data_IF_196831933410
#
_entry.id   IF_196831933410
#
_cell.length_a   1.000
_cell.length_b   1.000
_cell.length_c   1.000
_cell.angle_alpha   90.00
_cell.angle_beta   90.00
_cell.angle_gamma   90.00
#
_symmetry.space_group_name_H-M   'P 1'
#
loop_
_entity.id
_entity.type
_entity.pdbx_description
1 polymer ?
#
# COMPACT_ATOMS: atom_id res chain seq x y z
N UNK A 1 -34.19 -28.11 11.32
CA UNK A 1 -34.39 -26.88 11.65
C UNK A 1 -33.93 -26.15 10.30
N UNK A 2 -34.38 -26.23 9.43
CA UNK A 2 -35.44 -25.33 8.86
C UNK A 2 -35.71 -24.33 9.64
N UNK A 3 -35.00 -23.25 9.32
CA UNK A 3 -35.43 -21.66 9.68
C UNK A 3 -34.22 -20.75 8.66
N UNK A 4 -34.40 -20.84 7.06
CA UNK A 4 -33.71 -19.28 6.59
C UNK A 4 -35.37 -19.75 5.22
N UNK A 5 -36.38 -18.95 6.00
CA UNK A 5 -37.22 -18.76 5.34
C UNK A 5 -37.23 -17.31 4.41
N UNK A 6 -37.15 -17.37 2.91
CA UNK A 6 -37.56 -16.59 1.99
C UNK A 6 -37.32 -15.18 3.01
N UNK A 7 -35.85 -15.04 2.71
CA UNK A 7 -35.88 -12.98 2.81
C UNK A 7 -36.52 -13.03 1.54
N UNK A 8 -37.72 -12.31 1.02
CA UNK A 8 -38.25 -11.16 0.06
C UNK A 8 -37.16 -10.19 0.27
N UNK A 9 -36.37 -9.95 -0.23
CA UNK A 9 -35.76 -8.78 -0.82
C UNK A 9 -36.89 -8.11 -1.44
N UNK A 10 -37.06 -6.71 -0.08
CA UNK A 10 -38.08 -5.83 -1.32
C UNK A 10 -37.24 -5.11 -2.03
N UNK A 11 -38.31 -5.58 -3.63
CA UNK A 11 -37.47 -4.56 -4.47
C UNK A 11 -37.27 -3.55 -4.77
N UNK A 12 -38.20 -2.64 -4.10
CA UNK A 12 -38.40 -1.43 -3.48
C UNK A 12 -37.06 -0.77 -2.85
N UNK A 13 -36.02 -0.60 -3.35
CA UNK A 13 -34.18 -0.43 -2.63
C UNK A 13 -34.54 1.06 -2.34
N UNK A 14 -34.97 2.40 -1.66
CA UNK A 14 -35.50 3.53 -1.46
C UNK A 14 -34.06 4.22 -2.25
N UNK A 15 -33.07 3.96 -1.73
CA UNK A 15 -31.62 4.66 -2.53
C UNK A 15 -31.54 4.52 -3.59
N UNK A 16 -32.11 3.50 -4.46
CA UNK A 16 -32.44 3.57 -5.72
C UNK A 16 -32.51 4.54 -6.29
N UNK A 17 -33.70 5.31 -6.36
CA UNK A 17 -34.23 6.51 -6.31
C UNK A 17 -33.24 7.61 -6.60
N UNK A 18 -32.68 7.58 -5.12
CA UNK A 18 -31.06 8.78 -5.35
C UNK A 18 -29.94 8.79 -6.24
N UNK A 19 -29.99 7.64 -6.40
CA UNK A 19 -28.99 7.25 -7.34
C UNK A 19 -29.21 7.53 -8.63
N UNK A 20 -30.25 7.20 -9.26
CA UNK A 20 -30.72 7.78 -10.47
C UNK A 20 -31.17 9.27 -10.47
N UNK A 21 -31.71 9.51 -9.42
CA UNK A 21 -31.86 11.45 -9.61
C UNK A 21 -30.09 12.06 -9.46
N UNK A 22 -29.42 11.20 -9.11
CA UNK A 22 -27.70 11.75 -9.34
C UNK A 22 -27.00 11.12 -10.25
N UNK A 23 -27.47 10.34 -10.93
CA UNK A 23 -26.80 9.60 -12.31
C UNK A 23 -25.27 8.90 -11.58
N UNK A 24 -25.77 8.29 -10.33
CA UNK A 24 -25.34 6.91 -9.58
C UNK A 24 -25.59 5.85 -10.44
N UNK A 25 -24.12 5.25 -11.40
CA UNK A 25 -24.33 3.84 -11.87
C UNK A 25 -23.86 2.88 -10.29
N UNK A 26 -25.26 2.11 -10.01
CA UNK A 26 -24.75 1.35 -8.97
C UNK A 26 -24.63 0.03 -8.82
N UNK A 27 -24.55 -0.48 -9.82
CA UNK A 27 -24.57 -2.09 -10.75
C UNK A 27 -22.71 -1.49 -11.26
N UNK A 28 -22.14 -2.17 -10.78
CA UNK A 28 -20.48 -1.93 -11.32
C UNK A 28 -20.38 -3.46 -12.07
N UNK A 29 -20.04 -3.10 -13.13
CA UNK A 29 -19.13 -4.14 -13.90
C UNK A 29 -18.15 -4.90 -14.19
N UNK A 30 -18.17 -5.87 -13.46
CA UNK A 30 -16.88 -6.76 -12.78
C UNK A 30 -15.70 -6.90 -14.59
N UNK A 31 -14.46 -6.87 -14.17
CA UNK A 31 -13.63 -7.23 -15.23
C UNK A 31 -13.78 -8.85 -15.59
N UNK A 32 -12.97 -9.45 -16.35
CA UNK A 32 -12.85 -10.97 -16.79
C UNK A 32 -12.64 -11.26 -15.65
N UNK A 33 -13.20 -12.46 -14.93
CA UNK A 33 -12.23 -13.57 -13.93
C UNK A 33 -10.93 -13.44 -13.65
N UNK A 34 -10.06 -13.50 -14.64
CA UNK A 34 -8.88 -13.85 -14.67
C UNK A 34 -7.66 -12.18 -14.73
N UNK A 35 -8.72 -11.27 -14.50
CA UNK A 35 -7.85 -10.02 -14.17
C UNK A 35 -7.62 -10.05 -12.82
N UNK A 36 -6.43 -9.45 -12.64
CA UNK A 36 -5.63 -9.31 -11.43
C UNK A 36 -5.70 -7.66 -11.15
N UNK A 37 -5.99 -6.86 -10.18
CA UNK A 37 -5.81 -5.79 -9.71
C UNK A 37 -4.33 -5.26 -10.28
N UNK A 38 -3.28 -5.53 -10.74
CA UNK A 38 -2.14 -5.27 -11.32
C UNK A 38 -2.33 -5.09 -13.04
N UNK A 39 -3.31 -6.31 -13.11
CA UNK A 39 -3.74 -5.67 -14.45
C UNK A 39 -4.11 -4.38 -14.60
N UNK A 40 -5.49 -4.02 -14.13
CA UNK A 40 -5.96 -2.59 -14.02
C UNK A 40 -5.03 -1.93 -13.68
N UNK A 41 -4.13 -1.39 -13.16
CA UNK A 41 -3.24 -0.95 -12.80
C UNK A 41 -1.92 -0.06 -13.54
N UNK A 42 -1.48 -1.48 -14.29
CA UNK A 42 -0.63 -1.70 -15.27
C UNK A 42 -0.62 -0.50 -15.96
N UNK A 43 -1.95 -0.52 -17.17
CA UNK A 43 -2.17 0.30 -17.95
C UNK A 43 -2.20 1.89 -17.68
N UNK A 44 -2.24 2.34 -16.52
CA UNK A 44 -2.19 3.81 -15.64
C UNK A 44 -0.75 3.90 -15.51
N UNK A 45 -0.07 3.03 -15.50
CA UNK A 45 1.97 3.09 -15.27
C UNK A 45 1.89 3.73 -16.69
N UNK A 46 1.63 3.02 -18.08
CA UNK A 46 2.22 3.37 -18.93
C UNK A 46 1.66 4.81 -19.60
N UNK A 47 -0.04 5.13 -19.40
CA UNK A 47 -0.18 6.33 -19.61
C UNK A 47 0.19 7.15 -19.00
N UNK A 48 0.68 6.96 -17.71
CA UNK A 48 1.22 8.16 -16.66
C UNK A 48 2.78 8.13 -16.68
N UNK A 49 3.94 7.10 -17.31
CA UNK A 49 5.55 7.42 -17.39
C UNK A 49 6.07 8.51 -16.39
N UNK A 50 5.98 9.16 -17.45
CA UNK A 50 6.71 10.73 -17.05
C UNK A 50 6.18 11.84 -15.95
N UNK A 51 4.82 10.70 -15.27
CA UNK A 51 4.26 11.88 -14.25
C UNK A 51 4.92 11.38 -12.80
N UNK A 52 4.62 12.21 -11.96
CA UNK A 52 4.96 11.95 -10.56
C UNK A 52 3.71 10.75 -9.79
N UNK A 53 4.23 9.69 -9.57
CA UNK A 53 3.70 8.71 -8.86
C UNK A 53 3.16 9.13 -7.56
N UNK A 54 4.41 9.18 -6.35
CA UNK A 54 4.61 9.41 -5.20
C UNK A 54 5.44 10.62 -4.98
N UNK A 55 5.26 11.33 -3.94
CA UNK A 55 6.31 12.17 -3.10
C UNK A 55 6.31 11.82 -1.53
N UNK A 56 7.52 11.99 -1.56
CA UNK A 56 7.99 11.81 0.12
C UNK A 56 9.05 13.00 0.73
N UNK A 57 9.03 13.51 1.50
CA UNK A 57 10.15 14.47 2.14
C UNK A 57 10.98 15.51 0.98
N UNK A 58 10.31 15.98 -0.16
CA UNK A 58 10.59 16.65 -1.04
C UNK A 58 11.34 15.60 -2.21
N UNK A 59 11.19 14.28 -2.49
CA UNK A 59 11.58 13.36 -3.32
C UNK A 59 10.95 13.14 -3.88
N UNK A 60 10.69 12.80 -5.20
CA UNK A 60 9.51 12.63 -6.17
C UNK A 60 9.95 10.94 -6.97
N UNK A 61 9.19 10.36 -7.19
CA UNK A 61 9.31 8.83 -7.21
C UNK A 61 8.20 8.74 -9.05
N UNK A 62 8.55 9.04 -9.93
CA UNK A 62 7.72 9.12 -11.24
C UNK A 62 7.27 7.52 -11.49
N UNK A 63 5.77 7.49 -11.98
CA UNK A 63 5.25 6.24 -12.57
C UNK A 63 6.24 4.92 -13.04
N UNK A 64 7.20 5.45 -14.03
CA UNK A 64 7.76 4.68 -14.70
C UNK A 64 8.59 4.11 -13.96
N UNK A 65 9.62 4.95 -12.72
CA UNK A 65 10.70 4.27 -11.60
C UNK A 65 9.60 3.52 -10.62
N UNK A 66 8.41 3.27 -10.87
CA UNK A 66 7.41 2.65 -9.67
C UNK A 66 7.31 1.33 -10.28
N UNK A 67 6.84 1.46 -11.93
CA UNK A 67 6.93 0.38 -12.37
C UNK A 67 7.64 -0.64 -12.66
N UNK A 68 9.25 0.22 -12.50
CA UNK A 68 10.63 -0.30 -12.93
C UNK A 68 10.79 -1.24 -11.44
N UNK A 69 10.83 -0.39 -10.66
CA UNK A 69 11.62 -0.73 -9.01
C UNK A 69 10.48 -2.23 -8.60
N UNK A 70 9.19 -1.74 -8.61
CA UNK A 70 8.25 -2.85 -8.26
C UNK A 70 8.48 -4.48 -9.20
N UNK A 71 8.77 -4.39 -10.43
CA UNK A 71 8.73 -4.98 -11.41
C UNK A 71 10.31 -6.12 -10.89
N UNK A 72 11.15 -4.76 -10.60
CA UNK A 72 12.59 -5.56 -9.53
C UNK A 72 12.57 -6.44 -8.59
N UNK A 73 11.77 -5.43 -7.79
CA UNK A 73 11.13 -6.18 -6.19
C UNK A 73 10.61 -7.71 -6.53
N UNK A 74 9.42 -7.60 -7.55
CA UNK A 74 8.95 -8.91 -7.88
C UNK A 74 9.90 -10.12 -8.35
N UNK A 75 10.30 -10.03 -8.99
CA UNK A 75 11.81 -10.59 -9.53
C UNK A 75 12.69 -11.03 -8.45
N UNK A 76 12.61 -9.92 -7.18
CA UNK A 76 13.42 -10.66 -6.55
C UNK A 76 13.00 -11.61 -5.74
N UNK A 77 11.53 -11.49 -5.50
CA UNK A 77 10.79 -12.35 -4.75
C UNK A 77 10.61 -13.33 -5.39
N UNK A 78 10.47 -13.47 -6.58
CA UNK A 78 10.36 -14.63 -7.56
C UNK A 78 11.62 -15.32 -6.99
N UNK A 79 12.96 -14.54 -7.06
CA UNK A 79 14.36 -15.77 -7.27
C UNK A 79 14.44 -16.49 -5.59
N UNK A 80 13.58 -16.18 -4.65
CA UNK A 80 13.65 -16.31 -3.83
C UNK A 80 12.93 -18.21 -3.15
N UNK A 81 12.34 -18.76 -4.62
CA UNK A 81 11.48 -19.62 -4.82
C UNK A 81 9.97 -19.53 -4.25
N UNK A 82 9.49 -19.00 -3.53
CA UNK A 82 8.32 -18.22 -3.60
C UNK A 82 7.28 -18.92 -4.40
N UNK A 83 6.07 -18.98 -3.93
CA UNK A 83 4.79 -19.68 -4.88
C UNK A 83 4.10 -18.34 -5.01
N UNK A 84 2.81 -18.43 -6.19
CA UNK A 84 2.08 -18.11 -6.24
C UNK A 84 0.64 -18.11 -4.44
N UNK A 85 0.58 -17.23 -4.33
CA UNK A 85 0.00 -17.03 -2.54
C UNK A 85 0.82 -17.35 -1.24
N UNK A 86 2.34 -17.17 -1.58
CA UNK A 86 2.81 -17.09 -0.47
C UNK A 86 2.69 -15.55 -0.02
N UNK A 87 3.18 -15.78 1.58
CA UNK A 87 2.52 -14.41 2.13
C UNK A 87 4.28 -13.36 2.58
N UNK A 88 3.64 -11.96 2.27
CA UNK A 88 4.83 -11.31 2.09
C UNK A 88 3.83 -9.76 2.79
N UNK A 89 4.79 -9.87 4.26
CA UNK A 89 4.71 -8.89 5.05
C UNK A 89 5.25 -7.61 4.42
N UNK A 90 4.72 -6.28 5.15
CA UNK A 90 5.45 -4.91 4.66
C UNK A 90 4.97 -4.11 6.01
N UNK A 91 6.31 -3.96 6.81
CA UNK A 91 6.08 -3.36 7.94
C UNK A 91 6.93 -2.22 7.84
N UNK A 92 5.80 -1.04 7.29
CA UNK A 92 6.53 0.60 6.87
C UNK A 92 5.43 1.58 6.96
N UNK A 93 6.26 3.10 7.77
CA UNK A 93 5.01 3.87 7.36
C UNK A 93 5.18 4.68 5.91
N UNK A 94 4.41 5.74 5.92
CA UNK A 94 4.05 6.32 4.59
C UNK A 94 5.55 6.66 4.02
N UNK A 95 6.23 5.92 3.13
CA UNK A 95 7.84 6.15 2.50
C UNK A 95 7.60 5.46 1.34
N UNK A 96 8.32 5.80 0.13
CA UNK A 96 8.85 5.53 -1.00
C UNK A 96 8.79 4.11 -1.46
N UNK A 97 9.45 3.40 -0.41
CA UNK A 97 9.53 1.93 -0.37
C UNK A 97 8.19 1.08 -0.18
N UNK A 98 7.27 1.59 0.24
CA UNK A 98 6.45 0.81 0.67
C UNK A 98 5.38 0.66 -0.49
N UNK A 99 4.84 1.79 -1.25
CA UNK A 99 4.23 1.60 -2.36
C UNK A 99 5.20 0.34 -3.40
N UNK A 100 6.64 0.77 -3.43
CA UNK A 100 7.25 -0.23 -4.29
C UNK A 100 7.68 -1.95 -4.29
N UNK A 101 7.46 -1.98 -3.00
CA UNK A 101 7.33 -2.92 -1.95
C UNK A 101 5.72 -3.90 -2.46
N UNK A 102 4.65 -3.06 -1.74
CA UNK A 102 3.15 -3.73 -2.05
C UNK A 102 3.34 -3.93 -3.71
N UNK A 103 3.30 -3.25 -4.82
CA UNK A 103 3.17 -3.59 -5.78
C UNK A 103 3.97 -4.81 -6.41
N UNK A 104 5.16 -4.56 -6.10
CA UNK A 104 6.33 -5.85 -6.15
C UNK A 104 5.69 -7.01 -5.72
N UNK A 105 5.34 -7.64 -4.13
CA UNK A 105 4.44 -8.38 -4.31
C UNK A 105 3.59 -9.13 -4.71
N UNK A 106 2.32 -7.58 -5.20
CA UNK A 106 1.23 -8.62 -5.93
C UNK A 106 1.72 -9.21 -7.14
N UNK A 107 2.44 -8.04 -7.47
CA UNK A 107 3.11 -8.45 -8.88
C UNK A 107 4.15 -10.06 -9.33
N UNK A 108 4.34 -10.18 -8.02
CA UNK A 108 5.03 -11.47 -7.41
C UNK A 108 3.86 -12.68 -7.87
N UNK A 109 2.63 -12.24 -7.92
CA UNK A 109 1.59 -13.27 -7.40
C UNK A 109 1.58 -13.94 -6.02
N UNK A 110 1.72 -12.79 -5.01
CA UNK A 110 2.01 -13.41 -3.62
C UNK A 110 1.11 -12.38 -2.36
N UNK A 111 1.03 -12.46 -1.39
CA UNK A 111 -0.51 -12.44 -1.20
C UNK A 111 0.23 -11.73 -0.03
N UNK A 112 -0.03 -9.91 -0.26
CA UNK A 112 0.73 -8.72 0.89
C UNK A 112 -0.13 -8.78 2.17
N UNK A 113 0.57 -9.00 3.53
CA UNK A 113 0.14 -9.12 4.31
C UNK A 113 0.80 -7.24 4.75
N UNK A 114 -0.02 -6.26 5.39
CA UNK A 114 -0.08 -5.19 5.59
C UNK A 114 0.01 -5.10 7.58
N UNK A 115 1.14 -4.70 7.93
CA UNK A 115 1.97 -5.03 9.04
C UNK A 115 1.99 -3.20 9.45
N UNK A 116 1.08 -2.71 10.73
CA UNK A 116 1.16 -1.30 11.59
C UNK A 116 2.77 -1.38 12.03
N UNK A 117 3.50 -0.53 11.49
CA UNK A 117 4.85 -0.16 12.09
C UNK A 117 4.96 0.25 13.66
N UNK A 118 3.82 0.44 14.19
CA UNK A 118 3.62 0.59 15.62
C UNK A 118 3.38 -0.70 16.71
N UNK A 119 3.13 -2.11 16.10
CA UNK A 119 3.23 -2.95 16.61
C UNK A 119 4.04 -2.99 17.53
N UNK A 120 3.50 -3.65 18.88
CA UNK A 120 4.74 -4.61 19.88
C UNK A 120 5.16 -6.03 19.24
N UNK A 121 5.94 -6.16 19.77
CA UNK A 121 6.92 -7.84 19.51
C UNK A 121 5.57 -8.86 19.44
N UNK A 122 4.82 -8.89 20.34
CA UNK A 122 3.87 -9.89 20.55
C UNK A 122 2.67 -10.15 19.29
N UNK A 123 2.24 -8.37 19.14
CA UNK A 123 1.18 -8.50 18.31
C UNK A 123 2.10 -9.00 16.61
N UNK A 124 3.23 -8.37 16.77
CA UNK A 124 3.88 -8.59 15.08
C UNK A 124 4.61 -10.28 14.84
N UNK A 125 4.82 -10.78 16.16
CA UNK A 125 4.40 -12.38 16.29
C UNK A 125 3.50 -12.44 15.89
N UNK A 126 2.29 -12.54 16.20
CA UNK A 126 0.89 -13.13 16.12
C UNK A 126 0.92 -13.33 14.87
N UNK A 127 0.75 -11.78 14.01
CA UNK A 127 0.50 -11.86 12.82
C UNK A 127 1.83 -12.70 11.88
N UNK A 128 2.30 -12.54 11.99
CA UNK A 128 3.62 -13.20 11.20
C UNK A 128 3.27 -14.45 11.31
N UNK A 129 2.87 -15.33 12.10
CA UNK A 129 2.58 -16.83 12.51
C UNK A 129 1.34 -17.07 11.66
N UNK A 130 0.33 -16.15 12.36
CA UNK A 130 -1.21 -16.32 12.00
C UNK A 130 -1.43 -16.49 10.50
N UNK A 131 -0.60 -15.66 9.67
CA UNK A 131 -0.57 -15.24 7.63
C UNK A 131 0.49 -16.62 7.56
N UNK A 132 1.65 -17.17 8.34
CA UNK A 132 2.15 -17.79 7.54
C UNK A 132 3.49 -17.32 6.80
N UNK A 133 3.95 -15.81 7.21
CA UNK A 133 5.19 -15.06 6.33
C UNK A 133 6.13 -15.52 5.72
N UNK A 134 6.28 -15.54 4.67
CA UNK A 134 7.70 -15.85 4.26
C UNK A 134 8.59 -15.02 4.19
N UNK A 135 8.47 -13.65 3.78
CA UNK A 135 9.40 -12.85 3.75
C UNK A 135 8.65 -11.57 4.54
N UNK A 136 9.68 -10.74 4.94
CA UNK A 136 9.57 -9.48 5.90
C UNK A 136 10.17 -8.68 5.19
N UNK A 137 9.62 -7.43 4.65
CA UNK A 137 9.98 -6.16 4.35
C UNK A 137 9.59 -5.11 5.92
N UNK A 138 10.53 -4.58 5.94
CA UNK A 138 10.51 -3.53 7.72
C UNK A 138 11.73 -2.35 7.38
N UNK A 139 11.18 -1.08 7.29
CA UNK A 139 11.76 -0.29 7.89
C UNK A 139 12.52 -0.32 9.41
N UNK A 140 14.31 0.00 9.18
CA UNK A 140 14.78 -0.08 10.43
C UNK A 140 14.39 0.32 11.46
N UNK A 141 14.11 1.34 11.20
CA UNK A 141 13.07 2.01 12.41
C UNK A 141 12.16 1.26 13.75
N UNK A 142 12.11 -0.16 12.99
CA UNK A 142 11.42 -1.06 13.92
C UNK A 142 11.96 -2.28 13.51
N UNK A 143 13.08 -2.45 13.14
CA UNK A 143 13.59 -3.53 12.95
C UNK A 143 14.14 -4.67 14.34
N UNK A 144 14.06 -3.89 15.97
CA UNK A 144 14.13 -4.24 16.83
C UNK A 144 13.18 -5.08 17.42
N UNK A 145 12.14 -4.59 17.16
CA UNK A 145 10.66 -5.04 17.44
C UNK A 145 10.77 -6.39 17.07
N UNK A 146 11.31 -6.75 15.57
CA UNK A 146 11.42 -8.23 15.33
C UNK A 146 12.49 -9.07 15.68
N UNK A 147 13.62 -8.63 16.16
CA UNK A 147 14.55 -9.02 16.81
C UNK A 147 14.05 -9.49 18.09
N UNK A 148 12.93 -8.56 18.62
CA UNK A 148 12.89 -8.93 19.85
C UNK A 148 12.15 -10.35 19.90
N UNK A 149 11.55 -10.55 19.27
CA UNK A 149 10.64 -11.79 19.02
C UNK A 149 11.92 -13.28 19.11
N UNK A 150 12.61 -12.90 19.15
CA UNK A 150 13.86 -14.02 19.51
C UNK A 150 14.26 -15.34 18.82
N UNK A 151 13.28 -15.22 17.42
CA UNK A 151 13.82 -16.45 16.73
C UNK A 151 13.07 -16.23 15.62
N UNK A 152 13.29 -17.02 14.62
CA UNK A 152 13.29 -16.59 13.09
C UNK A 152 12.29 -16.96 12.42
N UNK A 153 10.99 -15.81 12.23
CA UNK A 153 9.72 -16.48 12.15
C UNK A 153 9.20 -16.39 10.90
N UNK A 154 10.08 -15.86 9.79
CA UNK A 154 10.00 -15.83 8.41
C UNK A 154 11.45 -15.73 7.60
N UNK A 155 11.31 -16.63 6.81
CA UNK A 155 12.29 -17.68 5.61
C UNK A 155 13.61 -16.21 5.34
N UNK A 156 13.37 -15.11 5.12
CA UNK A 156 13.48 -13.76 4.63
C UNK A 156 13.36 -12.27 5.10
N UNK A 157 14.30 -11.64 5.25
CA UNK A 157 14.16 -10.23 6.05
C UNK A 157 14.59 -9.07 4.91
N UNK A 158 13.82 -8.20 4.60
CA UNK A 158 14.60 -7.14 3.98
C UNK A 158 14.43 -5.64 4.55
N UNK A 159 15.94 -5.21 5.43
CA UNK A 159 15.59 -4.16 5.66
C UNK A 159 15.86 -3.00 4.96
N UNK A 160 14.94 -2.11 4.98
CA UNK A 160 15.25 -0.69 4.24
C UNK A 160 15.39 0.40 4.99
N UNK A 161 16.18 1.58 4.72
CA UNK A 161 16.02 2.51 5.32
C UNK A 161 15.18 3.91 5.13
N UNK A 162 15.48 4.63 5.36
CA UNK A 162 14.42 5.95 5.00
C UNK A 162 14.99 6.41 3.14
N UNK A 163 16.00 6.86 3.14
CA UNK A 163 16.86 7.43 2.43
C UNK A 163 17.06 6.51 1.18
N UNK A 164 16.39 5.33 1.26
CA UNK A 164 17.10 4.35 0.49
C UNK A 164 16.79 4.38 -1.01
N UNK A 165 15.23 5.18 -1.36
CA UNK A 165 15.45 5.41 -3.00
C UNK A 165 15.18 7.01 -3.20
N UNK A 166 16.08 7.77 -2.44
CA UNK A 166 16.44 8.84 -2.54
C UNK A 166 17.79 8.97 -3.18
N UNK A 167 18.40 10.03 -4.10
CA UNK A 167 19.50 10.27 -4.05
C UNK A 167 21.01 10.20 -3.22
N UNK A 168 21.78 9.59 -3.53
CA UNK A 168 23.31 8.94 -2.70
C UNK A 168 22.79 10.41 -1.59
N UNK A 169 23.50 11.77 -1.75
CA UNK A 169 23.63 12.50 -0.45
C UNK A 169 22.78 12.86 -0.13
N UNK A 170 21.11 13.00 -0.61
CA UNK A 170 20.11 13.39 0.40
C UNK A 170 19.29 11.67 0.98
N UNK A 171 19.79 10.94 0.53
CA UNK A 171 19.71 9.36 1.48
C UNK A 171 20.59 9.32 2.76
N UNK A 172 21.43 9.87 2.39
CA UNK A 172 23.21 9.76 3.22
C UNK A 172 22.57 10.79 4.94
N UNK A 173 22.17 11.85 4.12
CA UNK A 173 21.92 13.07 4.81
C UNK A 173 20.85 12.40 5.95
N UNK A 174 19.19 12.06 5.40
CA UNK A 174 18.36 11.29 5.43
C UNK A 174 18.34 10.60 7.15
N UNK A 175 18.97 9.67 6.15
CA UNK A 175 19.46 8.36 7.60
C UNK A 175 20.28 9.08 8.43
N UNK A 176 21.23 9.62 8.36
CA UNK A 176 22.01 10.56 9.24
C UNK A 176 21.03 11.00 10.25
N UNK A 177 19.94 11.96 9.96
CA UNK A 177 19.36 12.64 10.81
C UNK A 177 18.47 11.62 11.28
N UNK A 178 17.96 10.51 11.06
CA UNK A 178 16.93 9.56 11.32
C UNK A 178 17.70 8.73 12.75
N UNK A 179 19.02 8.36 12.46
CA UNK A 179 19.89 7.62 13.02
C UNK A 179 20.10 8.59 14.28
N UNK A 180 20.88 9.50 14.27
CA UNK A 180 21.72 10.17 15.44
C UNK A 180 20.89 11.44 15.70
N UNK A 181 20.30 12.31 15.04
CA UNK A 181 19.33 13.37 15.83
C UNK A 181 18.00 12.90 15.96
N UNK A 182 17.48 12.15 15.51
CA UNK A 182 16.49 12.03 16.41
C UNK A 182 16.50 10.75 17.08
N UNK A 183 17.51 10.19 16.97
CA UNK A 183 17.58 8.53 17.66
C UNK A 183 16.79 7.52 17.11
N UNK A 184 15.81 7.51 15.92
CA UNK A 184 14.69 6.69 15.99
C UNK A 184 14.52 5.62 15.49
N UNK A 185 15.93 4.69 14.95
CA UNK A 185 16.43 3.69 14.87
C UNK A 185 17.82 2.68 15.97
N UNK A 186 16.81 2.04 16.64
CA UNK A 186 16.96 1.48 17.94
C UNK A 186 18.55 0.55 17.64
N UNK A 187 19.52 -0.14 18.53
CA UNK A 187 20.29 -0.53 17.77
C UNK A 187 19.88 -2.02 17.62
N UNK A 188 20.17 -2.62 16.64
CA UNK A 188 19.75 -4.23 15.74
C UNK A 188 20.14 -4.73 15.58
N UNK A 189 20.02 -6.28 15.56
CA UNK A 189 21.26 -7.25 14.56
C UNK A 189 19.87 -8.52 14.43
N UNK A 190 19.87 -8.23 12.89
CA UNK A 190 18.82 -9.32 12.20
C UNK A 190 19.59 -9.93 11.09
N UNK A 191 19.79 -11.70 11.60
CA UNK A 191 20.61 -11.95 11.29
C UNK A 191 19.96 -12.60 9.97
N UNK A 192 20.68 -13.05 8.71
CA UNK A 192 20.53 -13.26 7.58
C UNK A 192 19.59 -11.82 6.71
N UNK A 193 19.24 -11.01 6.73
CA UNK A 193 18.77 -9.74 6.67
C UNK A 193 19.51 -9.14 5.27
N UNK A 194 18.22 -8.56 4.47
CA UNK A 194 19.13 -7.84 2.98
C UNK A 194 18.88 -6.54 3.17
N UNK A 195 19.50 -5.80 2.42
CA UNK A 195 19.35 -4.70 2.67
C UNK A 195 18.40 -4.27 1.15
N UNK A 196 17.15 -3.58 1.18
CA UNK A 196 16.74 -3.07 0.40
C UNK A 196 16.80 -2.99 -0.77
N UNK A 197 18.32 -1.69 -0.91
CA UNK A 197 18.92 -1.78 -2.29
C UNK A 197 19.69 -2.81 -2.71
N UNK A 198 19.84 -3.71 -1.87
CA UNK A 198 20.73 -5.02 -2.81
C UNK A 198 19.42 -5.68 -2.91
N UNK A 199 18.22 -6.12 -2.60
CA UNK A 199 17.40 -6.74 -2.91
C UNK A 199 16.52 -6.35 -3.93
N UNK A 200 16.44 -4.61 -4.48
CA UNK A 200 15.77 -4.07 -5.33
C UNK A 200 16.98 -4.25 -6.63
N UNK A 201 18.34 -3.79 -6.36
CA UNK A 201 19.43 -4.44 -7.49
C UNK A 201 19.77 -5.48 -7.82
N UNK A 202 19.33 -6.47 -7.22
CA UNK A 202 20.08 -7.80 -7.18
C UNK A 202 19.51 -8.41 -8.68
N UNK A 203 18.31 -8.04 -9.14
CA UNK A 203 17.72 -8.68 -10.85
C UNK A 203 17.18 -7.47 -11.68
N UNK A 204 17.11 -7.59 -12.77
CA UNK A 204 16.55 -6.71 -13.56
C UNK A 204 15.21 -6.76 -14.02
N UNK A 205 14.37 -5.62 -14.41
CA UNK A 205 13.10 -6.37 -15.09
C UNK A 205 12.99 -7.50 -15.70
N UNK A 206 13.95 -7.88 -16.63
CA UNK A 206 13.88 -8.71 -17.52
C UNK A 206 13.42 -10.31 -16.71
N UNK A 207 14.45 -10.17 -15.46
CA UNK A 207 14.21 -11.32 -14.93
C UNK A 207 12.94 -11.57 -14.21
N UNK A 208 11.74 -10.75 -14.24
CA UNK A 208 10.53 -10.74 -14.12
C UNK A 208 9.39 -11.41 -15.03
N UNK A 209 9.04 -12.29 -14.13
CA UNK A 209 7.91 -13.48 -14.67
C UNK A 209 6.37 -13.13 -14.47
N UNK A 210 5.85 -12.89 -14.89
CA UNK A 210 4.62 -12.08 -14.87
C UNK A 210 3.92 -13.85 -14.49
N UNK A 211 3.20 -13.68 -13.36
CA UNK A 211 2.50 -14.72 -13.29
C UNK A 211 0.66 -14.73 -14.33
N UNK A 212 0.22 -15.62 -14.28
CA UNK A 212 -0.41 -16.00 -15.90
C UNK A 212 -2.18 -16.55 -15.13
N UNK A 213 -1.71 -16.64 -13.78
CA UNK A 213 -2.76 -17.56 -13.40
C UNK A 213 -3.26 -17.17 -11.73
N UNK A 214 -3.32 -15.84 -11.82
CA UNK A 214 -3.83 -14.84 -11.05
C UNK A 214 -4.95 -14.39 -11.48
N UNK A 215 -6.23 -14.47 -10.75
CA UNK A 215 -7.74 -13.74 -11.03
C UNK A 215 -8.38 -12.82 -10.00
N UNK A 216 -9.10 -12.77 -10.24
CA UNK A 216 -10.55 -11.82 -9.39
C UNK A 216 -10.83 -12.33 -7.37
N UNK A 217 -10.77 -14.11 -8.13
CA UNK A 217 -10.86 -14.72 -6.97
C UNK A 217 -9.90 -15.09 -5.78
N UNK A 218 -8.46 -14.98 -6.00
CA UNK A 218 -7.21 -14.83 -5.66
C UNK A 218 -7.16 -14.00 -4.45
N UNK A 219 -6.76 -13.93 -3.28
CA UNK A 219 -6.50 -13.45 -2.44
C UNK A 219 -5.10 -12.33 -2.43
N UNK A 220 -5.54 -11.57 -2.62
CA UNK A 220 -4.22 -10.64 -3.07
C UNK A 220 -3.78 -9.65 -1.20
N UNK A 221 -4.84 -9.72 -0.29
CA UNK A 221 -4.36 -8.83 0.84
C UNK A 221 -5.14 -9.51 2.09
N UNK A 222 -3.78 -10.08 3.11
CA UNK A 222 -4.59 -10.00 4.13
C UNK A 222 -4.52 -8.55 4.98
N UNK A 223 -5.36 -8.40 5.39
CA UNK A 223 -5.72 -7.11 6.07
C UNK A 223 -6.26 -7.47 7.69
N UNK A 224 -4.81 -7.47 8.43
CA UNK A 224 -5.20 -7.40 9.86
C UNK A 224 -6.40 -6.16 10.67
N UNK A 225 -7.08 -7.19 11.66
CA UNK A 225 -8.03 -6.01 12.30
C UNK A 225 -8.28 -6.47 13.98
N UNK A 226 -7.80 -5.63 14.89
CA UNK A 226 -8.46 -5.91 16.00
C UNK A 226 -9.48 -5.83 15.93
N UNK A 227 -10.79 -6.85 16.20
CA UNK A 227 -12.11 -7.20 16.73
C UNK A 227 -12.44 -6.86 17.92
N UNK A 228 -13.64 -6.72 18.58
CA UNK A 228 -13.97 -7.20 20.13
C UNK A 228 -13.83 -8.15 20.70
N UNK A 229 -12.94 -9.17 19.70
CA UNK A 229 -12.88 -10.64 20.30
C UNK A 229 -11.85 -10.88 21.10
N UNK A 230 -10.22 -9.67 20.69
CA UNK A 230 -9.14 -10.06 21.65
C UNK A 230 -8.53 -9.91 20.69
N UNK A 231 -7.81 -11.34 20.24
CA UNK A 231 -6.86 -11.58 18.99
C UNK A 231 -6.80 -11.12 17.46
N UNK A 232 -6.25 -10.21 17.11
CA UNK A 232 -6.70 -9.52 15.55
C UNK A 232 -6.14 -10.48 14.57
N UNK A 233 -7.30 -10.80 13.77
CA UNK A 233 -7.64 -11.63 12.67
C UNK A 233 -7.45 -10.96 11.18
N UNK A 234 -6.92 -11.79 10.24
CA UNK A 234 -6.75 -11.22 8.90
C UNK A 234 -7.89 -11.22 7.85
N UNK A 235 -8.65 -10.19 7.57
CA UNK A 235 -9.14 -10.48 6.57
C UNK A 235 -8.87 -10.64 5.00
N UNK A 236 -8.94 -11.25 4.74
CA UNK A 236 -9.04 -11.86 3.04
C UNK A 236 -9.29 -10.59 2.02
N UNK A 237 -8.80 -10.11 1.82
CA UNK A 237 -9.47 -9.56 0.23
C UNK A 237 -8.62 -9.99 -0.63
N UNK A 238 -9.65 -10.33 -1.84
CA UNK A 238 -9.63 -10.52 -3.43
C UNK A 238 -9.46 -9.52 -3.92
N UNK A 239 -8.18 -9.93 -5.61
CA UNK A 239 -8.49 -8.83 -6.16
C UNK A 239 -9.48 -8.53 -6.54
N UNK A 240 -10.40 -9.33 -6.85
CA UNK A 240 -12.06 -9.11 -7.48
C UNK A 240 -12.66 -8.03 -5.98
N UNK A 241 -11.89 -7.76 -4.31
CA UNK A 241 -12.74 -6.86 -3.76
C UNK A 241 -11.98 -5.75 -3.92
N UNK A 242 -10.30 -5.71 -3.74
CA UNK A 242 -9.94 -4.29 -4.32
C UNK A 242 -10.18 -3.65 -5.79
N UNK A 243 -10.58 -4.56 -6.97
CA UNK A 243 -10.92 -3.97 -8.23
C UNK A 243 -12.66 -2.88 -8.37
N UNK A 244 -13.22 -3.86 -7.32
CA UNK A 244 -15.06 -3.63 -7.04
C UNK A 244 -14.79 -2.41 -6.52
N UNK A 245 -13.85 -2.18 -5.58
CA UNK A 245 -13.79 -0.76 -4.44
C UNK A 245 -13.35 0.08 -5.36
N UNK A 246 -12.26 -0.14 -5.85
CA UNK A 246 -11.80 0.56 -7.44
C UNK A 246 -12.77 1.26 -8.00
N UNK A 247 -13.52 0.28 -8.73
CA UNK A 247 -14.93 0.97 -9.50
C UNK A 247 -15.80 1.70 -8.67
N UNK A 248 -16.13 1.37 -7.10
CA UNK A 248 -17.18 2.39 -6.77
C UNK A 248 -16.39 3.28 -6.31
N UNK A 249 -14.85 3.42 -6.20
CA UNK A 249 -14.83 5.15 -5.54
C UNK A 249 -14.87 5.66 -6.47
N UNK A 250 -14.52 5.09 -7.89
CA UNK A 250 -14.43 5.63 -9.61
C UNK A 250 -15.98 6.75 -9.42
N UNK A 251 -17.00 5.39 -9.24
CA UNK A 251 -18.18 6.18 -9.38
C UNK A 251 -18.37 7.27 -8.20
N UNK A 252 -18.04 7.93 -7.05
CA UNK A 252 -18.30 8.75 -6.24
C UNK A 252 -17.38 9.41 -6.62
N UNK A 253 -16.04 9.53 -6.89
CA UNK A 253 -14.83 10.80 -6.74
C UNK A 253 -14.34 10.83 -8.03
N UNK A 254 -14.34 10.30 -9.53
CA UNK A 254 -14.15 10.25 -10.43
C UNK A 254 -14.27 11.89 -11.18
N UNK A 255 -15.64 12.00 -11.09
CA UNK A 255 -15.75 13.59 -11.67
C UNK A 255 -15.21 14.60 -11.64
N UNK A 256 -14.55 14.66 -9.95
CA UNK A 256 -13.87 15.72 -9.51
C UNK A 256 -12.41 15.52 -9.72
N UNK A 257 -11.43 14.55 -10.30
CA UNK A 257 -10.48 14.00 -10.82
C UNK A 257 -10.78 14.47 -12.34
N UNK A 258 -11.62 14.09 -12.91
CA UNK A 258 -11.72 14.19 -14.49
C UNK A 258 -11.62 15.82 -15.10
N UNK A 259 -11.81 17.00 -13.87
CA UNK A 259 -11.55 18.40 -14.10
C UNK A 259 -9.87 18.40 -14.11
N UNK A 260 -9.36 17.68 -13.44
CA UNK A 260 -7.85 18.05 -13.38
C UNK A 260 -7.64 17.27 -14.84
N UNK A 261 -7.68 16.36 -15.40
CA UNK A 261 -7.15 15.79 -16.40
C UNK A 261 -7.31 16.66 -17.57
N UNK A 262 -8.60 17.53 -17.92
CA UNK A 262 -8.92 18.32 -18.39
C UNK A 262 -8.07 19.72 -18.91
N UNK A 263 -7.83 19.53 -17.54
CA UNK A 263 -6.74 21.04 -17.27
C UNK A 263 -5.37 20.29 -17.74
N UNK A 264 -5.08 19.26 -18.39
CA UNK A 264 -3.48 18.27 -17.95
C UNK A 264 -3.18 18.16 -16.88
N UNK A 265 -3.89 18.75 -15.60
CA UNK A 265 -3.62 18.83 -14.14
C UNK A 265 -2.98 17.26 -13.62
N UNK A 266 -2.29 17.28 -12.44
CA UNK A 266 -1.99 16.03 -11.71
C UNK A 266 -2.58 16.21 -10.49
N UNK A 267 -4.10 15.38 -10.16
CA UNK A 267 -4.33 15.96 -8.54
C UNK A 267 -3.36 15.27 -7.45
N UNK A 268 -3.19 16.47 -6.33
CA UNK A 268 -2.29 15.56 -5.12
C UNK A 268 -3.75 14.99 -4.56
N UNK A 269 -3.35 13.68 -3.88
CA UNK A 269 -3.82 12.95 -2.48
C UNK A 269 -2.58 12.89 -1.73
N UNK A 270 -3.47 13.62 -0.48
CA UNK A 270 -2.16 13.96 0.92
C UNK A 270 -2.23 12.35 1.35
N UNK A 271 -1.56 11.69 1.25
CA UNK A 271 -1.09 10.02 2.13
C UNK A 271 -0.60 10.59 3.49
N UNK A 272 -1.71 11.65 4.41
CA UNK A 272 -1.16 11.53 5.98
C UNK A 272 -1.94 10.09 6.50
N UNK A 273 -3.17 9.84 6.25
CA UNK A 273 -2.72 8.16 6.81
C UNK A 273 -2.19 6.85 6.52
N UNK A 274 -2.34 6.27 6.86
CA UNK A 274 -1.45 5.03 6.89
C UNK A 274 -1.90 3.93 5.85
N UNK A 275 -1.13 4.53 4.61
CA UNK A 275 -1.51 3.05 3.85
C UNK A 275 -1.35 1.68 4.47
N UNK A 276 -0.96 0.99 5.76
CA UNK A 276 -0.91 -0.59 5.95
C UNK A 276 -2.57 -0.45 6.68
N UNK A 277 -3.35 0.66 6.87
CA UNK A 277 -4.85 0.61 6.82
C UNK A 277 -5.03 0.34 5.51
N UNK A 278 -6.52 -0.36 5.66
CA UNK A 278 -7.15 -0.43 4.49
C UNK A 278 -8.07 0.54 3.68
N UNK A 279 -8.02 1.60 4.20
CA UNK A 279 -9.19 3.01 4.18
C UNK A 279 -8.00 3.99 3.16
N UNK A 280 -7.38 3.60 3.86
CA UNK A 280 -5.94 4.83 3.16
C UNK A 280 -4.80 3.92 1.90
N UNK A 281 -4.85 2.59 2.37
CA UNK A 281 -4.67 1.82 1.23
C UNK A 281 -5.74 1.63 -0.10
N UNK A 282 -6.68 1.88 -0.35
CA UNK A 282 -7.75 1.70 -1.13
C UNK A 282 -7.93 3.14 -2.00
N UNK A 283 -8.18 3.98 -0.62
CA UNK A 283 -8.97 5.56 -1.46
C UNK A 283 -7.63 6.29 -1.63
N UNK A 284 -6.66 6.47 -0.96
CA UNK A 284 -5.29 6.94 -0.88
C UNK A 284 -4.37 6.55 -2.61
N UNK A 285 -4.58 4.90 -1.52
CA UNK A 285 -2.94 4.04 -2.09
C UNK A 285 -3.28 3.73 -3.96
N UNK A 286 -4.44 2.67 -3.57
CA UNK A 286 -4.85 1.90 -5.24
C UNK A 286 -5.53 2.96 -5.69
N UNK A 287 -6.56 3.98 -5.09
CA UNK A 287 -7.09 4.62 -6.25
C UNK A 287 -6.29 5.79 -6.97
N UNK A 288 -5.43 6.41 -6.08
CA UNK A 288 -4.34 7.37 -6.47
C UNK A 288 -3.48 7.00 -7.58
N UNK A 289 -3.07 5.49 -7.50
CA UNK A 289 -2.39 4.59 -8.57
C UNK A 289 -3.17 4.49 -10.00
N UNK A 290 -4.84 4.65 -9.22
CA UNK A 290 -5.78 3.55 -10.90
C UNK A 290 -6.25 5.14 -11.47
N UNK A 291 -5.79 6.58 -10.73
CA UNK A 291 -6.22 7.43 -11.63
C UNK A 291 -5.51 8.19 -12.30
N UNK A 292 -3.89 8.01 -11.66
CA UNK A 292 -3.32 8.76 -11.88
C UNK A 292 -2.34 9.96 -11.20
N UNK A 293 -2.54 9.75 -10.23
CA UNK A 293 -2.64 10.57 -8.83
C UNK A 293 -1.54 11.04 -8.53
N UNK A 294 -0.70 12.01 -7.55
CA UNK A 294 0.23 12.35 -6.62
C UNK A 294 -0.01 11.60 -5.36
N UNK A 295 0.69 10.77 -4.88
CA UNK A 295 0.55 10.26 -3.47
C UNK A 295 1.57 10.95 -2.63
N UNK A 296 1.07 12.36 -2.23
CA UNK A 296 1.96 12.98 -0.99
C UNK A 296 1.79 12.12 0.14
N UNK A 297 2.99 10.99 0.35
CA UNK A 297 3.51 10.60 1.53
C UNK A 297 3.91 11.00 2.66
N UNK A 298 3.39 10.96 4.09
CA UNK A 298 3.36 11.77 5.00
C UNK A 298 3.66 10.52 5.91
N UNK A 299 5.01 10.38 6.75
CA UNK A 299 5.77 9.42 7.12
C UNK A 299 5.51 9.65 8.61
N UNK A 300 5.06 10.86 9.08
CA UNK A 300 4.60 10.66 10.58
C UNK A 300 3.68 11.95 10.22
N UNK A 301 2.37 11.93 10.37
CA UNK A 301 0.70 12.97 10.69
C UNK A 301 1.19 13.84 11.61
N UNK A 302 1.61 13.10 12.92
CA UNK A 302 2.06 13.56 14.21
C UNK A 302 2.98 14.84 14.00
N UNK A 303 3.65 14.84 13.35
CA UNK A 303 4.92 16.20 13.20
C UNK A 303 3.96 17.14 12.07
N UNK A 304 3.27 18.03 12.87
CA UNK A 304 2.43 18.88 12.10
C UNK A 304 3.24 19.81 11.54
N UNK A 305 4.43 20.39 11.76
CA UNK A 305 5.32 21.64 11.02
C UNK A 305 5.70 20.71 9.43
N UNK A 306 6.16 19.60 9.74
CA UNK A 306 6.39 18.75 8.23
C UNK A 306 5.03 18.67 7.45
N UNK A 307 3.76 18.26 8.20
CA UNK A 307 3.00 18.13 7.56
C UNK A 307 2.29 19.58 6.71
N UNK A 308 2.37 20.31 7.51
CA UNK A 308 1.55 21.71 6.77
C UNK A 308 2.34 22.38 5.94
N UNK A 309 4.44 21.89 6.09
CA UNK A 309 5.18 21.92 4.99
C UNK A 309 4.56 21.33 3.65
N UNK A 310 4.64 20.12 3.58
CA UNK A 310 4.26 19.24 2.95
C UNK A 310 2.82 19.76 1.97
N UNK A 311 2.01 20.00 3.25
CA UNK A 311 0.87 20.70 2.77
C UNK A 311 0.47 21.99 1.19
N UNK A 312 1.64 22.80 2.05
CA UNK A 312 1.94 23.89 1.12
C UNK A 312 2.54 23.99 -0.07
N UNK A 313 3.90 23.05 -0.13
CA UNK A 313 4.47 22.28 -1.04
C UNK A 313 4.05 21.99 -2.38
N UNK A 314 2.71 21.05 -1.70
CA UNK A 314 1.92 20.19 -2.81
C UNK A 314 0.25 20.44 -1.71
N UNK A 315 -0.49 21.30 -2.48
CA UNK A 315 -1.88 21.64 -2.20
C UNK A 315 -2.44 20.39 -2.23
N UNK A 316 -3.19 19.71 -2.05
CA UNK A 316 -4.10 18.57 -2.07
C UNK A 316 -5.09 18.74 -2.57
N UNK A 317 -5.54 18.43 -3.77
CA UNK A 317 -7.03 17.97 -4.50
C UNK A 317 -8.21 17.46 -3.38
N UNK A 318 -7.11 16.55 -2.90
CA UNK A 318 -7.91 15.35 -2.03
C UNK A 318 -7.03 15.54 -0.85
N UNK A 319 -7.71 15.29 0.69
CA UNK A 319 -7.45 15.11 1.92
C UNK A 319 -8.04 14.55 2.81
N UNK A 320 -7.90 13.24 3.18
CA UNK A 320 -8.46 11.80 3.78
C UNK A 320 -7.50 12.06 5.31
N UNK A 321 -8.63 12.08 6.04
CA UNK A 321 -8.15 12.60 7.21
C UNK A 321 -8.72 12.22 8.72
N UNK A 322 -8.70 12.44 9.55
CA UNK A 322 -9.27 12.23 10.76
C UNK A 322 -10.07 12.87 11.89
N UNK A 323 -10.87 12.94 11.98
CA UNK A 323 -11.22 14.00 13.04
C UNK A 323 -10.23 14.07 14.38
N UNK A 324 -9.39 13.69 14.77
CA UNK A 324 -8.25 14.35 15.65
C UNK A 324 -7.03 14.89 14.73
N UNK A 325 -6.76 14.98 13.50
CA UNK A 325 -5.72 15.31 12.67
C UNK A 325 -6.18 16.50 12.30
N UNK A 326 -7.75 16.64 12.03
CA UNK A 326 -8.57 18.32 11.64
C UNK A 326 -8.42 18.88 12.91
N UNK A 327 -8.71 18.10 13.72
CA UNK A 327 -8.65 19.37 15.60
C UNK A 327 -7.33 19.75 15.48
N UNK A 328 -6.04 18.83 15.06
CA UNK A 328 -4.69 19.44 15.69
C UNK A 328 -3.98 20.67 14.45
N UNK A 329 -5.49 20.77 13.67
CA UNK A 329 -4.53 21.32 12.13
C UNK A 329 -5.16 22.63 12.02
N UNK A 330 -6.55 22.84 13.49
CA UNK A 330 -7.67 24.16 13.58
C UNK A 330 -7.15 24.97 14.33
#
# INVERSE_FOLDING_TARGET
MENQGNVIRRDDKPWVKTYEKLGIQYDIDMPPANTSLIDILEQNFVTHAGRTAFVCMDVKLSYEDLDRYSKQIAAYLQSLGLQKGDKVAVMMPNILQLPVAVLGVLRAGMTLVNVNPLYTTKELEHQLKDSDTKVLFILENFAKTYQDIGKDLVDHVVITSMGDLMSPLKGFIVNAVVRHVKKLVPDYKVNGSVNFKKALNKLSVKNYKRPTNIGLDDVAVLQYTGGTTGVAKGAMLTHGNLVANLIQCDTYLGDAFDKFQERNEQPVIMTALPLYHIFSFTVCGMYGLYRGCIGLLVPNPRDGASLIKAYKDYPPAFFPAVNTLFNALA
#
